data_IF_856271184437
#
_entry.id   IF_856271184437
#
_cell.length_a   1.000
_cell.length_b   1.000
_cell.length_c   1.000
_cell.angle_alpha   90.00
_cell.angle_beta   90.00
_cell.angle_gamma   90.00
#
_symmetry.space_group_name_H-M   'P 1'
#
loop_
_entity.id
_entity.type
_entity.pdbx_description
1 polymer ?
#
# COMPACT_ATOMS: atom_id res chain seq x y z
N UNK A 1 -20.45 -5.44 -22.71
CA UNK A 1 -19.64 -4.21 -22.80
C UNK A 1 -19.49 -3.25 -22.84
N UNK A 2 -20.93 -2.59 -23.03
CA UNK A 2 -21.18 -0.95 -22.34
C UNK A 2 -20.97 -1.51 -20.85
N UNK A 3 -20.92 -2.40 -19.96
CA UNK A 3 -21.10 -2.49 -18.68
C UNK A 3 -19.64 -2.03 -18.09
N UNK A 4 -18.81 -2.51 -19.08
CA UNK A 4 -17.53 -2.60 -19.17
C UNK A 4 -16.76 -1.40 -19.47
N UNK A 5 -17.28 -1.03 -20.63
CA UNK A 5 -16.64 0.49 -20.67
C UNK A 5 -17.07 1.90 -19.86
N UNK A 6 -17.84 1.62 -18.95
CA UNK A 6 -18.87 2.34 -18.19
C UNK A 6 -18.26 1.98 -17.05
N UNK A 7 -17.37 1.07 -16.20
CA UNK A 7 -16.91 0.87 -15.08
C UNK A 7 -15.10 1.51 -15.80
N UNK A 8 -14.58 0.70 -17.05
CA UNK A 8 -13.11 1.53 -17.48
C UNK A 8 -13.62 3.19 -17.49
N UNK A 9 -14.24 3.82 -17.86
CA UNK A 9 -14.77 5.47 -17.77
C UNK A 9 -14.78 6.27 -16.27
N UNK A 10 -15.25 5.39 -15.51
CA UNK A 10 -15.63 5.69 -14.11
C UNK A 10 -13.77 5.53 -13.51
N UNK A 11 -12.92 4.85 -13.88
CA UNK A 11 -11.73 5.02 -13.45
C UNK A 11 -10.59 5.46 -14.31
N UNK A 12 -10.90 6.33 -15.61
CA UNK A 12 -10.41 7.26 -16.27
C UNK A 12 -9.72 6.15 -17.15
N UNK A 13 -10.40 4.76 -17.66
CA UNK A 13 -9.63 3.80 -18.56
C UNK A 13 -10.47 4.44 -19.94
N UNK A 14 -9.72 4.09 -21.05
CA UNK A 14 -10.24 3.70 -22.23
C UNK A 14 -10.35 2.71 -22.43
N UNK A 15 -11.31 1.89 -23.39
CA UNK A 15 -11.33 0.57 -24.01
C UNK A 15 -11.57 0.85 -25.20
N UNK A 16 -10.69 0.57 -25.99
CA UNK A 16 -11.60 -0.23 -27.75
C UNK A 16 -10.95 -1.14 -28.19
N UNK A 17 -12.19 -1.66 -29.26
CA UNK A 17 -11.73 -3.17 -29.77
C UNK A 17 -10.57 -3.04 -30.32
N UNK A 18 -10.01 -4.35 -30.62
CA UNK A 18 -8.92 -4.23 -31.67
C UNK A 18 -9.41 -5.69 -32.70
N UNK A 19 -9.99 -5.06 -34.02
CA UNK A 19 -10.22 -6.13 -34.76
C UNK A 19 -9.36 -6.45 -35.52
N UNK A 20 -9.17 -7.65 -35.82
CA UNK A 20 -8.21 -8.37 -36.30
C UNK A 20 -6.77 -9.07 -36.00
N UNK A 21 -6.34 -7.97 -34.54
CA UNK A 21 -5.21 -8.39 -33.86
C UNK A 21 -5.71 -9.11 -32.36
N UNK A 22 -6.39 -9.98 -32.33
CA UNK A 22 -6.68 -10.65 -31.36
C UNK A 22 -5.81 -11.94 -30.54
N UNK A 23 -5.26 -12.33 -31.66
CA UNK A 23 -4.61 -13.53 -31.55
C UNK A 23 -2.75 -12.62 -31.22
N UNK A 24 -2.77 -11.68 -31.74
CA UNK A 24 -1.40 -10.74 -31.01
C UNK A 24 -1.74 -10.73 -29.50
N UNK A 25 -3.19 -9.90 -29.42
CA UNK A 25 -3.62 -9.33 -28.27
C UNK A 25 -3.45 -10.63 -27.07
N UNK A 26 -3.77 -11.61 -27.50
CA UNK A 26 -4.12 -12.74 -26.76
C UNK A 26 -2.13 -13.21 -25.90
N UNK A 27 -1.82 -13.05 -26.93
CA UNK A 27 -0.51 -13.66 -26.82
C UNK A 27 0.19 -12.40 -26.17
N UNK A 28 0.04 -11.18 -25.73
CA UNK A 28 0.43 -10.55 -25.02
C UNK A 28 -0.18 -10.19 -23.24
N UNK A 29 -1.06 -10.81 -23.35
CA UNK A 29 -1.65 -11.29 -22.21
C UNK A 29 -1.41 -12.10 -21.11
N UNK A 30 -0.29 -13.07 -21.93
CA UNK A 30 0.09 -14.07 -21.44
C UNK A 30 1.38 -13.74 -20.30
N UNK A 31 1.42 -14.28 -19.48
CA UNK A 31 2.67 -13.55 -18.35
C UNK A 31 3.87 -13.72 -18.97
N UNK A 32 4.29 -14.37 -20.03
CA UNK A 32 5.56 -14.08 -20.48
C UNK A 32 6.17 -12.24 -20.84
N UNK A 33 5.74 -11.59 -20.68
CA UNK A 33 6.40 -10.15 -20.53
C UNK A 33 6.41 -9.91 -21.83
N UNK A 34 6.48 -10.53 -22.78
CA UNK A 34 6.34 -10.20 -24.54
C UNK A 34 5.56 -9.36 -25.01
N UNK A 35 5.75 -8.09 -25.67
CA UNK A 35 4.11 -7.43 -26.23
C UNK A 35 4.57 -7.74 -27.63
N UNK A 36 3.31 -8.51 -28.34
CA UNK A 36 3.29 -8.69 -30.19
C UNK A 36 2.38 -7.42 -30.60
N UNK A 37 2.20 -6.61 -29.79
CA UNK A 37 0.44 -5.54 -30.40
C UNK A 37 1.24 -4.45 -30.90
N UNK A 38 2.01 -4.37 -32.28
CA UNK A 38 2.66 -3.16 -32.72
C UNK A 38 2.27 -2.06 -32.64
N UNK A 39 3.08 -0.87 -32.20
CA UNK A 39 1.84 0.48 -32.64
C UNK A 39 0.84 0.01 -31.43
N UNK A 40 0.91 -0.08 -30.30
CA UNK A 40 -0.30 -0.13 -29.81
C UNK A 40 0.56 0.03 -28.01
N UNK A 41 1.13 1.58 -27.90
CA UNK A 41 1.80 1.01 -26.16
C UNK A 41 1.34 2.51 -25.83
N UNK A 42 1.00 2.79 -24.68
CA UNK A 42 0.65 3.85 -23.74
C UNK A 42 1.78 4.09 -22.70
N UNK A 43 2.12 5.67 -23.16
CA UNK A 43 3.42 5.54 -22.05
C UNK A 43 2.76 5.98 -21.19
N UNK A 44 3.12 5.44 -19.72
CA UNK A 44 2.33 5.26 -18.38
C UNK A 44 3.56 6.48 -17.81
N UNK A 45 3.15 7.63 -17.23
CA UNK A 45 3.76 8.52 -16.22
C UNK A 45 3.79 7.83 -15.54
N UNK A 46 5.88 8.25 -14.86
CA UNK A 46 6.30 7.38 -13.58
C UNK A 46 4.98 7.46 -12.14
N UNK A 47 4.58 8.65 -12.00
CA UNK A 47 3.19 8.28 -11.64
C UNK A 47 2.30 7.92 -11.28
N UNK A 48 1.82 7.37 -12.40
CA UNK A 48 0.58 6.33 -12.77
C UNK A 48 1.32 4.78 -12.37
N UNK A 49 2.67 4.35 -12.70
CA UNK A 49 3.38 3.04 -12.58
C UNK A 49 3.58 3.42 -11.13
N UNK A 50 3.58 4.27 -10.48
CA UNK A 50 3.40 3.86 -8.94
C UNK A 50 2.04 3.92 -8.03
N UNK A 51 1.76 4.87 -8.38
CA UNK A 51 0.38 4.34 -8.17
C UNK A 51 -0.63 2.67 -7.91
N UNK A 52 -0.17 2.19 -9.63
CA UNK A 52 -0.28 0.96 -9.82
C UNK A 52 0.47 0.00 -9.40
N UNK A 53 1.09 -0.03 -8.64
CA UNK A 53 2.89 -0.67 -8.07
C UNK A 53 1.68 -1.33 -6.44
N UNK A 54 1.19 -2.65 -6.79
CA UNK A 54 1.22 -3.22 -5.54
C UNK A 54 1.67 -3.17 -4.16
N UNK A 55 2.97 -2.51 -4.17
CA UNK A 55 3.82 -2.83 -2.88
C UNK A 55 4.48 -1.17 -2.71
N UNK A 56 3.17 0.19 -2.52
CA UNK A 56 3.75 1.24 -2.61
C UNK A 56 3.76 1.51 -0.61
N UNK A 57 2.76 0.70 -0.31
CA UNK A 57 2.86 0.90 1.59
C UNK A 57 2.70 -0.21 1.83
N UNK A 58 3.32 -0.39 3.07
CA UNK A 58 3.44 -1.20 3.68
C UNK A 58 1.86 -0.80 5.12
N UNK A 59 1.24 -1.38 5.13
CA UNK A 59 0.12 -1.32 6.71
C UNK A 59 0.82 -1.93 7.64
N UNK A 60 1.56 -2.20 8.69
CA UNK A 60 1.17 -2.67 9.79
C UNK A 60 0.06 -2.83 10.50
N UNK A 61 -0.72 -3.74 10.50
CA UNK A 61 -1.41 -4.02 11.22
C UNK A 61 -2.13 -4.97 11.96
N UNK A 62 -0.96 -5.34 13.79
CA UNK A 62 -1.04 -6.24 14.70
C UNK A 62 -2.04 -6.60 15.17
N UNK A 63 -3.12 -7.95 15.27
CA UNK A 63 -4.31 -8.02 16.04
C UNK A 63 -4.27 -7.62 17.12
N UNK A 64 -3.20 -7.87 18.06
CA UNK A 64 -3.04 -7.44 19.55
C UNK A 64 -2.17 -6.00 19.63
N UNK A 65 -1.80 -5.60 18.57
CA UNK A 65 -1.17 -4.27 18.39
C UNK A 65 -1.69 -3.10 19.26
N UNK A 66 -0.77 -2.50 19.69
CA UNK A 66 -1.20 -0.67 20.46
C UNK A 66 -1.03 0.14 19.09
N UNK A 67 -1.91 0.77 19.55
CA UNK A 67 -2.20 2.21 18.69
C UNK A 67 -0.97 3.20 18.24
N UNK A 68 -0.07 2.99 17.62
CA UNK A 68 1.01 3.73 16.90
C UNK A 68 0.92 5.37 16.07
N UNK A 69 0.22 5.61 15.57
CA UNK A 69 -0.67 6.10 14.88
C UNK A 69 -1.42 6.10 13.83
N UNK A 70 -1.31 6.98 12.75
CA UNK A 70 -1.72 6.88 11.48
C UNK A 70 -0.53 6.99 10.02
N UNK A 71 -0.65 5.97 9.55
CA UNK A 71 0.12 5.96 7.93
C UNK A 71 -0.38 7.27 7.16
N UNK A 72 0.35 8.03 6.63
CA UNK A 72 0.04 9.20 6.09
C UNK A 72 -0.38 8.89 4.86
N UNK A 73 0.17 8.09 3.85
CA UNK A 73 0.38 7.64 2.54
C UNK A 73 -0.99 6.52 2.47
N UNK A 74 -1.61 5.78 2.88
CA UNK A 74 -2.79 5.13 3.03
C UNK A 74 -3.75 5.43 3.92
N UNK A 75 -3.61 6.53 4.73
CA UNK A 75 -4.37 6.44 5.87
C UNK A 75 -5.24 5.90 6.56
N UNK A 76 -4.41 4.72 6.89
CA UNK A 76 -4.79 3.62 7.79
C UNK A 76 -4.19 3.71 8.92
N UNK A 77 -4.64 2.47 10.00
CA UNK A 77 -4.17 2.97 11.52
C UNK A 77 -2.87 1.89 11.51
N UNK A 78 -1.89 2.15 12.16
CA UNK A 78 -0.51 2.24 12.53
C UNK A 78 -0.81 1.41 13.71
N UNK A 79 -0.72 -0.04 13.39
CA UNK A 79 -1.24 -1.15 15.12
C UNK A 79 -0.15 -2.04 15.32
N UNK A 80 0.78 -2.23 16.56
CA UNK A 80 1.61 -2.87 16.56
C UNK A 80 2.03 -3.08 17.81
N UNK A 81 2.20 -4.62 17.68
CA UNK A 81 2.82 -5.28 19.03
C UNK A 81 4.05 -5.81 18.60
N UNK A 82 5.07 -4.99 20.07
CA UNK A 82 6.88 -5.44 19.50
C UNK A 82 7.06 -6.75 20.19
N UNK A 83 6.46 -7.63 20.42
CA UNK A 83 6.56 -8.60 21.32
C UNK A 83 6.41 -9.77 19.83
N UNK A 84 5.99 -9.66 18.93
CA UNK A 84 5.58 -10.27 17.43
C UNK A 84 7.17 -9.90 17.04
N UNK A 85 7.47 -9.06 17.03
CA UNK A 85 8.63 -8.54 15.94
C UNK A 85 9.77 -9.08 16.48
N UNK A 86 10.55 -9.89 15.13
CA UNK A 86 11.75 -9.77 15.70
C UNK A 86 13.15 -9.31 16.91
N UNK A 87 12.36 -7.75 16.48
CA UNK A 87 13.81 -7.21 17.43
C UNK A 87 12.81 -6.27 18.05
N UNK A 88 12.17 -6.25 19.27
CA UNK A 88 11.33 -5.48 20.31
C UNK A 88 11.70 -4.21 20.53
N UNK A 89 12.93 -3.47 19.97
CA UNK A 89 13.52 -2.89 20.52
C UNK A 89 13.06 -1.56 19.75
N UNK A 90 13.02 -0.65 20.26
CA UNK A 90 12.69 0.82 19.24
C UNK A 90 13.22 2.36 20.17
N UNK A 91 13.35 3.06 18.23
CA UNK A 91 14.31 4.45 18.98
C UNK A 91 13.35 5.42 18.51
N UNK A 92 12.95 6.19 19.41
CA UNK A 92 11.75 7.66 18.91
C UNK A 92 13.12 8.91 18.52
N UNK A 93 13.25 9.34 17.60
CA UNK A 93 14.21 10.14 16.96
C UNK A 93 13.39 11.96 16.72
N UNK A 94 13.88 12.84 16.66
CA UNK A 94 13.55 13.96 16.14
C UNK A 94 14.20 15.03 16.68
N UNK A 95 13.90 16.49 16.59
CA UNK A 95 14.59 17.43 16.78
C UNK A 95 14.13 17.98 18.13
N UNK A 96 14.88 18.92 19.21
CA UNK A 96 14.37 19.43 19.98
C UNK A 96 12.50 20.19 19.95
N UNK A 97 11.43 20.15 20.97
CA UNK A 97 9.86 20.90 20.79
C UNK A 97 9.47 19.86 20.08
N UNK A 98 9.71 18.64 19.29
CA UNK A 98 9.18 17.53 18.34
C UNK A 98 8.13 16.48 18.73
N UNK A 99 7.97 16.83 20.36
CA UNK A 99 7.45 15.72 20.92
C UNK A 99 8.00 14.13 21.35
N UNK A 100 8.96 14.06 21.03
CA UNK A 100 10.06 12.85 21.13
C UNK A 100 9.48 12.34 22.88
N UNK A 101 9.39 13.39 23.77
CA UNK A 101 9.44 12.89 25.46
C UNK A 101 7.98 12.49 25.57
N UNK A 102 7.22 13.19 25.08
CA UNK A 102 5.61 12.48 24.92
C UNK A 102 5.37 11.19 24.27
N UNK A 103 5.96 10.95 23.17
CA UNK A 103 5.85 9.72 22.37
C UNK A 103 6.43 8.71 23.16
N UNK A 104 7.64 9.23 23.92
CA UNK A 104 7.99 8.07 24.97
C UNK A 104 7.08 7.51 26.05
N UNK A 105 6.51 8.38 26.94
CA UNK A 105 5.65 8.47 28.00
C UNK A 105 4.49 7.96 27.52
N UNK A 106 4.24 8.43 26.51
CA UNK A 106 2.80 7.45 26.08
C UNK A 106 2.95 5.73 25.55
N UNK A 107 4.30 5.87 25.02
CA UNK A 107 4.87 4.16 24.77
C UNK A 107 4.89 3.62 25.72
N UNK A 108 5.56 4.09 27.21
CA UNK A 108 5.77 3.50 28.64
C UNK A 108 4.27 3.63 28.98
N UNK A 109 3.39 4.08 28.89
CA UNK A 109 1.67 4.05 29.87
C UNK A 109 1.27 3.24 28.70
N UNK A 110 0.95 3.20 27.98
CA UNK A 110 0.38 2.25 26.90
C UNK A 110 0.80 0.78 27.04
N UNK A 111 2.02 0.56 27.39
CA UNK A 111 2.87 -0.97 27.49
C UNK A 111 2.32 -1.86 28.90
N UNK A 112 2.68 -0.58 29.74
CA UNK A 112 1.86 -0.94 31.25
C UNK A 112 0.95 -1.33 31.27
N UNK A 113 -0.24 -0.86 30.61
CA UNK A 113 -1.64 -1.19 30.78
C UNK A 113 -1.69 -2.62 30.03
N UNK A 114 -0.98 -2.45 28.81
CA UNK A 114 -1.41 -3.50 27.91
C UNK A 114 -0.98 -5.18 28.92
N UNK A 115 0.08 -4.91 29.90
CA UNK A 115 1.19 -5.93 30.37
C UNK A 115 -0.07 -6.52 31.80
N UNK A 116 -0.77 -5.24 32.40
CA UNK A 116 -1.36 -5.07 33.27
C UNK A 116 -2.93 -6.06 33.11
N UNK A 117 -3.17 -5.93 31.64
CA UNK A 117 -4.81 -6.86 31.60
C UNK A 117 -4.46 -8.54 30.72
N UNK A 118 -3.23 -8.51 30.98
CA UNK A 118 -2.64 -10.02 30.63
C UNK A 118 -2.13 -11.13 32.28
N UNK A 119 -2.14 -10.34 32.85
CA UNK A 119 -2.51 -11.04 34.53
C UNK A 119 -3.81 -11.03 34.97
#
# INVERSE_FOLDING_TARGET
LDTIQQVAGSNDLMIDKLPYMQEAAFNSLLPFGCDFLEGVSRSLLTSNVAVNSPWTSVDLQDRSGKYYGINQISSNIITIDRSLLNTPSGLILGTSGAGKGMATKHEIITTKIKESGEN
#
